data_IF_472198145711
#
_entry.id   IF_472198145711
#
_cell.length_a   1.000
_cell.length_b   1.000
_cell.length_c   1.000
_cell.angle_alpha   90.00
_cell.angle_beta   90.00
_cell.angle_gamma   90.00
#
_symmetry.space_group_name_H-M   'P 1'
#
loop_
_entity.id
_entity.type
_entity.pdbx_description
1 polymer ?
#
# COMPACT_ATOMS: atom_id res chain seq x y z
N UNK A 1 5.50 17.90 0.73
CA UNK A 1 4.74 16.49 0.01
C UNK A 1 5.27 15.30 -0.46
N UNK A 2 4.29 14.23 0.20
CA UNK A 2 4.90 12.58 0.74
C UNK A 2 5.17 12.02 -0.58
N UNK A 3 6.22 11.32 -0.77
CA UNK A 3 6.73 10.58 -2.08
C UNK A 3 6.00 9.25 -1.91
N UNK A 4 5.80 8.28 -3.36
CA UNK A 4 5.69 7.16 -3.19
C UNK A 4 6.63 6.23 -2.31
N UNK A 5 7.95 6.70 -2.24
CA UNK A 5 8.89 6.10 -1.84
C UNK A 5 8.92 5.79 -0.12
N UNK A 6 8.74 6.90 -0.22
CA UNK A 6 8.48 7.65 1.53
C UNK A 6 7.24 6.92 2.53
N UNK A 7 6.22 6.61 1.69
CA UNK A 7 4.76 6.16 1.71
C UNK A 7 5.01 4.27 2.05
N UNK A 8 5.81 3.92 0.65
CA UNK A 8 5.76 2.93 0.70
C UNK A 8 7.07 2.05 1.80
N UNK A 9 8.13 2.79 1.95
CA UNK A 9 9.22 2.21 2.93
C UNK A 9 7.84 2.47 4.76
N UNK A 10 7.32 3.36 4.85
CA UNK A 10 6.70 3.00 6.16
C UNK A 10 5.63 1.80 6.01
N UNK A 11 4.80 1.38 5.12
CA UNK A 11 3.69 0.41 4.86
C UNK A 11 4.72 -0.73 5.39
N UNK A 12 6.19 -1.26 3.77
CA UNK A 12 6.63 -1.83 3.70
C UNK A 12 7.09 -1.82 5.61
N UNK A 13 7.43 -1.26 6.32
CA UNK A 13 8.35 -1.75 8.08
C UNK A 13 7.45 -1.95 8.69
N UNK A 14 5.95 -1.68 8.75
CA UNK A 14 4.71 -1.68 9.32
C UNK A 14 3.79 -3.68 8.97
N UNK A 15 4.33 -3.75 7.28
CA UNK A 15 4.64 -5.33 7.64
C UNK A 15 5.32 -6.35 7.89
N UNK A 16 6.64 -5.75 7.81
CA UNK A 16 7.31 -6.39 8.60
C UNK A 16 7.81 -6.21 10.11
N UNK A 17 7.30 -5.45 10.50
CA UNK A 17 6.92 -5.65 12.27
C UNK A 17 6.22 -6.17 12.76
N UNK A 18 4.83 -6.35 12.22
CA UNK A 18 3.95 -7.01 12.57
C UNK A 18 2.79 -8.23 11.95
N UNK A 19 3.95 -8.12 10.88
CA UNK A 19 3.31 -9.31 10.07
C UNK A 19 4.65 -10.24 9.43
N UNK A 20 5.47 -10.50 10.29
CA UNK A 20 7.08 -10.55 9.84
C UNK A 20 6.79 -12.20 8.74
N UNK A 21 5.86 -12.90 8.78
CA UNK A 21 5.54 -14.11 7.99
C UNK A 21 4.90 -13.64 6.45
N UNK A 22 4.52 -12.07 6.61
CA UNK A 22 3.62 -11.96 5.45
C UNK A 22 4.84 -11.90 3.73
N UNK A 23 4.17 -12.45 2.75
CA UNK A 23 4.93 -12.54 1.64
C UNK A 23 4.72 -11.33 1.24
N UNK A 24 5.65 -10.58 1.08
CA UNK A 24 6.57 -9.36 0.40
C UNK A 24 6.48 -9.36 -0.83
N UNK A 25 7.32 -10.40 -1.75
CA UNK A 25 6.68 -10.27 -3.14
C UNK A 25 5.34 -9.78 -3.43
N UNK A 26 4.17 -10.73 -3.09
CA UNK A 26 3.36 -10.78 -3.40
C UNK A 26 2.61 -9.48 -3.23
N UNK A 27 2.92 -8.81 -1.91
CA UNK A 27 2.97 -7.35 -1.65
C UNK A 27 3.47 -6.06 -2.69
N UNK A 28 4.37 -6.58 -2.73
CA UNK A 28 5.54 -5.64 -4.02
C UNK A 28 4.42 -5.94 -4.99
N UNK A 29 4.25 -6.91 -5.73
CA UNK A 29 3.24 -6.71 -6.77
C UNK A 29 1.95 -6.11 -7.12
N UNK A 30 0.94 -6.28 -5.77
CA UNK A 30 -0.24 -5.80 -6.01
C UNK A 30 0.29 -4.62 -5.65
N UNK A 31 0.83 -3.61 -4.97
CA UNK A 31 2.17 -2.24 -5.05
C UNK A 31 2.25 -1.73 -6.57
N UNK A 32 2.97 -2.81 -7.13
CA UNK A 32 3.00 -2.28 -8.33
C UNK A 32 1.86 -2.31 -9.39
N UNK A 33 0.91 -3.20 -9.66
CA UNK A 33 -0.22 -3.14 -10.08
C UNK A 33 -1.33 -1.62 -9.87
N UNK A 34 -1.57 -1.24 -8.59
CA UNK A 34 -2.17 -0.72 -7.86
C UNK A 34 -1.50 1.20 -8.42
N UNK A 35 0.26 1.01 -8.55
CA UNK A 35 0.99 2.08 -9.12
C UNK A 35 0.37 2.01 -10.21
N UNK A 36 0.52 1.47 -11.08
CA UNK A 36 0.04 1.03 -12.85
C UNK A 36 -1.17 2.04 -13.23
N UNK A 37 -2.68 1.61 -11.96
CA UNK A 37 -3.52 1.67 -12.29
C UNK A 37 -3.81 3.20 -11.54
N UNK A 38 -2.82 3.59 -10.98
CA UNK A 38 -3.34 4.97 -10.45
C UNK A 38 -2.60 6.01 -10.87
N UNK A 39 -1.33 6.19 -11.88
CA UNK A 39 -0.62 6.61 -12.43
C UNK A 39 -0.77 7.76 -12.94
N UNK A 40 -1.95 8.25 -13.34
CA UNK A 40 -2.14 9.39 -13.56
C UNK A 40 -3.24 10.40 -12.78
N UNK A 41 -3.70 9.31 -11.85
CA UNK A 41 -4.50 9.96 -11.29
C UNK A 41 -3.74 10.58 -9.88
N UNK A 42 -4.48 11.58 -9.31
CA UNK A 42 -3.73 12.29 -8.13
C UNK A 42 -4.90 12.99 -7.86
N UNK A 43 -4.60 12.84 -6.06
CA UNK A 43 -5.54 13.36 -5.12
C UNK A 43 -6.11 15.34 -5.25
N UNK A 44 -6.38 15.37 -4.35
CA UNK A 44 -6.91 17.24 -4.14
C UNK A 44 -5.89 17.78 -4.42
N UNK A 45 -4.86 17.87 -3.38
CA UNK A 45 -4.11 18.11 -3.07
C UNK A 45 -2.77 17.83 -4.14
N UNK A 46 -2.64 17.30 -4.81
CA UNK A 46 -2.04 16.62 -6.49
C UNK A 46 -0.81 15.68 -5.88
N UNK A 47 -1.02 15.04 -4.65
CA UNK A 47 -0.16 14.11 -4.82
C UNK A 47 -0.67 12.94 -4.83
N UNK A 48 0.27 11.69 -5.23
CA UNK A 48 0.05 10.46 -6.33
C UNK A 48 -1.41 9.74 -5.50
N UNK A 49 -2.30 9.42 -6.11
CA UNK A 49 -3.01 8.58 -5.93
C UNK A 49 -2.90 7.43 -4.92
N UNK A 50 -1.75 6.71 -5.05
CA UNK A 50 -1.55 5.58 -4.79
C UNK A 50 -0.44 5.58 -3.27
N UNK A 51 -0.26 6.67 -3.28
CA UNK A 51 -0.25 7.47 -1.51
C UNK A 51 -1.26 6.57 -0.59
N UNK A 52 -2.90 7.11 -0.98
CA UNK A 52 -3.83 6.28 -0.02
C UNK A 52 -3.97 4.85 -0.03
N UNK A 53 -3.95 4.31 -1.10
CA UNK A 53 -3.99 2.63 -0.59
C UNK A 53 -2.96 2.08 0.43
N UNK A 54 -1.76 2.86 0.13
CA UNK A 54 -0.35 2.36 0.83
C UNK A 54 -0.52 3.10 2.47
N UNK A 55 -0.99 4.01 2.38
CA UNK A 55 -1.66 4.19 3.59
C UNK A 55 -2.76 3.85 4.59
N UNK A 56 -3.47 2.77 3.64
CA UNK A 56 -4.53 2.09 4.48
C UNK A 56 -3.92 0.89 4.87
N UNK A 57 -3.06 0.33 3.43
CA UNK A 57 -2.04 -0.71 3.80
C UNK A 57 -1.67 -1.13 5.33
N UNK A 58 -0.81 0.23 5.83
CA UNK A 58 0.38 0.14 6.76
C UNK A 58 -0.62 0.08 7.61
N UNK A 59 -2.20 0.63 8.06
CA UNK A 59 -2.99 0.43 9.10
C UNK A 59 -3.24 -0.98 9.21
N UNK A 60 -3.85 -1.29 8.35
CA UNK A 60 -3.99 -2.68 8.13
C UNK A 60 -3.09 -3.86 9.24
N UNK A 61 -1.75 -3.45 8.82
CA UNK A 61 -0.74 -3.72 8.97
C UNK A 61 -0.56 -3.72 10.56
N UNK A 62 -0.79 -2.40 11.04
CA UNK A 62 -0.19 -2.44 12.33
C UNK A 62 -1.25 -2.91 13.31
N UNK A 63 -2.73 -3.37 12.62
CA UNK A 63 -3.68 -4.10 13.22
C UNK A 63 -3.74 -5.43 13.30
N UNK A 64 -2.19 -5.72 12.68
CA UNK A 64 -1.97 -7.44 12.75
C UNK A 64 -3.08 -8.19 12.07
N UNK A 65 -3.89 -7.84 11.02
CA UNK A 65 -4.53 -8.13 9.73
C UNK A 65 -4.47 -9.15 9.14
N UNK A 66 -4.37 -9.91 8.15
CA UNK A 66 -4.43 -10.94 7.26
C UNK A 66 -3.51 -10.64 6.17
N UNK A 67 -3.15 -10.97 5.18
CA UNK A 67 -2.53 -10.92 3.82
C UNK A 67 -3.75 -10.61 3.34
N UNK A 68 -4.84 -11.61 3.05
CA UNK A 68 -6.12 -10.72 2.28
C UNK A 68 -6.61 -9.43 2.47
N UNK A 69 -6.57 -8.80 3.57
CA UNK A 69 -6.97 -7.71 3.90
C UNK A 69 -5.78 -6.17 3.75
N UNK A 70 -4.54 -6.53 3.12
CA UNK A 70 -3.23 -5.72 3.02
C UNK A 70 -3.64 -5.91 1.49
N UNK A 71 -3.90 -6.89 1.06
CA UNK A 71 -3.82 -6.90 -0.89
C UNK A 71 -5.26 -6.58 -1.06
N UNK A 72 -6.36 -6.55 -0.08
CA UNK A 72 -7.72 -5.48 -0.38
C UNK A 72 -7.20 -4.44 -0.42
N UNK A 73 -6.42 -3.71 0.85
CA UNK A 73 -6.53 -2.15 0.93
C UNK A 73 -5.72 -1.33 -0.46
N UNK A 74 -4.65 -2.42 -1.35
CA UNK A 74 -3.78 -2.20 -1.58
C UNK A 74 -4.88 -1.77 -3.25
N UNK A 75 -5.66 -2.97 -3.64
CA UNK A 75 -6.16 -3.40 -4.78
C UNK A 75 -7.92 -2.45 -4.86
N UNK A 76 -8.39 -2.72 -3.43
CA UNK A 76 -9.43 -2.15 -3.31
C UNK A 76 -10.11 -1.28 -5.04
N UNK A 77 -9.55 -0.36 -5.00
CA UNK A 77 -9.89 0.77 -6.07
C UNK A 77 -9.21 0.43 -7.86
N UNK A 78 -8.71 -0.47 -7.59
CA UNK A 78 -8.03 -1.28 -9.05
C UNK A 78 -9.34 -1.99 -9.86
N UNK A 79 -10.57 -1.92 -9.65
CA UNK A 79 -11.86 -2.30 -10.58
C UNK A 79 -12.11 -1.39 -11.13
#
# INVERSE_FOLDING_TARGET
METFEERYALMHAAVQKHMPGADMALIDRAVEYADVKHQRQKRKDGSPYIIHPLAVAEIVAELGLDMDSILGALLHDCI
#
